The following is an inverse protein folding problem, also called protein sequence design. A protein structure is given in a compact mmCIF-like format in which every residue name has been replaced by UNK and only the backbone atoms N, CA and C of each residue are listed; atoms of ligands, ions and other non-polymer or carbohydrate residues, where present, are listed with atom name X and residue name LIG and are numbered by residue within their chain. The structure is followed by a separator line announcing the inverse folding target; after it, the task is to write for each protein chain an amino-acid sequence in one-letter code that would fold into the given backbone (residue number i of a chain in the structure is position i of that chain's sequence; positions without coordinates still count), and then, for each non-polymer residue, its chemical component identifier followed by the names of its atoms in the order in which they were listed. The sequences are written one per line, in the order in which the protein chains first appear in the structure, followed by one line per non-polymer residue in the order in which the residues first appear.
data_IF_668498998282
#
_entry.id   IF_668498998282
#
_cell.length_a   1.000
_cell.length_b   1.000
_cell.length_c   1.000
_cell.angle_alpha   90.00
_cell.angle_beta   90.00
_cell.angle_gamma   90.00
#
_symmetry.space_group_name_H-M   'P 1'
#
loop_
_entity.id
_entity.type
_entity.pdbx_description
1 polymer ?
#
# COMPACT_ATOMS: atom_id res chain seq x y z
N UNK A 1 16.99 -35.69 -19.17
CA UNK A 1 18.18 -34.70 -18.96
C UNK A 1 17.22 -34.11 -17.42
N UNK A 2 17.69 -33.72 -16.15
CA UNK A 2 16.97 -33.49 -15.02
C UNK A 2 17.08 -32.12 -15.47
N UNK A 3 15.84 -31.02 -14.74
CA UNK A 3 15.59 -29.96 -15.11
C UNK A 3 16.89 -29.43 -13.73
N UNK A 4 17.83 -28.76 -14.78
CA UNK A 4 18.72 -27.88 -13.81
C UNK A 4 18.04 -26.88 -13.07
N UNK A 5 17.25 -26.58 -11.98
CA UNK A 5 16.52 -25.68 -11.25
C UNK A 5 17.44 -24.05 -11.30
N UNK A 6 16.29 -23.40 -11.65
CA UNK A 6 16.49 -21.81 -11.82
C UNK A 6 15.95 -20.64 -10.69
N UNK A 7 16.91 -20.26 -9.97
CA UNK A 7 16.66 -19.42 -9.12
C UNK A 7 16.27 -17.80 -9.98
N UNK A 8 15.47 -17.08 -9.44
CA UNK A 8 14.85 -16.03 -9.62
C UNK A 8 15.53 -14.98 -8.82
N UNK A 9 16.31 -13.60 -9.65
CA UNK A 9 17.33 -12.64 -9.52
C UNK A 9 16.17 -11.24 -9.90
N UNK A 10 15.11 -10.92 -8.84
CA UNK A 10 14.24 -9.88 -9.39
C UNK A 10 14.43 -8.83 -9.47
N UNK A 11 14.61 -7.78 -10.16
CA UNK A 11 15.10 -6.14 -10.84
C UNK A 11 13.83 -5.23 -11.26
N UNK A 12 14.29 -3.97 -11.44
CA UNK A 12 13.05 -3.49 -12.23
C UNK A 12 13.96 -2.34 -13.14
N UNK A 13 13.20 -1.58 -14.00
CA UNK A 13 13.68 -0.29 -14.67
C UNK A 13 12.78 0.46 -14.36
N UNK A 14 13.48 1.39 -13.52
CA UNK A 14 12.64 2.43 -12.91
C UNK A 14 13.23 3.85 -13.87
N UNK A 15 11.61 4.03 -14.01
CA UNK A 15 11.42 5.60 -15.24
C UNK A 15 11.37 6.91 -14.35
N UNK A 16 12.12 7.57 -14.26
CA UNK A 16 11.90 9.05 -13.77
C UNK A 16 11.14 9.70 -15.09
N UNK A 17 9.97 10.37 -14.62
CA UNK A 17 9.24 11.05 -15.67
C UNK A 17 9.76 12.36 -15.18
N UNK A 18 9.53 13.25 -16.51
CA UNK A 18 9.75 14.77 -16.50
C UNK A 18 8.62 15.38 -15.45
N UNK A 19 8.77 16.32 -14.70
CA UNK A 19 7.49 17.25 -14.07
C UNK A 19 6.14 17.33 -14.67
N UNK A 20 5.24 16.81 -14.32
CA UNK A 20 4.19 16.55 -15.33
C UNK A 20 3.66 15.77 -16.11
N UNK A 21 4.41 15.09 -16.60
CA UNK A 21 4.14 14.03 -18.04
C UNK A 21 3.68 12.72 -17.12
N UNK A 22 2.73 12.39 -17.71
CA UNK A 22 1.95 10.60 -17.63
C UNK A 22 1.75 10.28 -18.58
N UNK A 23 2.19 8.42 -18.65
CA UNK A 23 2.08 7.47 -19.44
C UNK A 23 0.86 7.54 -20.44
N UNK A 24 0.41 7.41 -21.14
CA UNK A 24 -0.61 7.68 -22.17
C UNK A 24 -1.17 6.27 -21.99
N UNK A 25 -0.52 5.02 -21.56
CA UNK A 25 -1.01 3.69 -21.39
C UNK A 25 0.29 2.85 -20.10
N UNK A 26 -0.52 2.42 -19.98
CA UNK A 26 0.24 1.44 -18.62
C UNK A 26 0.51 0.22 -18.79
N UNK A 27 0.16 -0.15 -20.27
CA UNK A 27 0.33 -1.72 -20.94
C UNK A 27 1.21 -1.67 -22.40
N UNK A 28 2.43 -2.78 -22.56
CA UNK A 28 2.54 -2.65 -23.81
C UNK A 28 2.10 -3.82 -24.43
N UNK A 29 1.62 -4.03 -25.93
CA UNK A 29 1.29 -5.98 -26.12
C UNK A 29 2.20 -6.29 -25.94
N UNK A 30 2.11 -7.61 -26.69
CA UNK A 30 3.24 -8.70 -26.63
C UNK A 30 4.53 -8.11 -27.52
N UNK A 31 4.15 -7.87 -28.60
CA UNK A 31 5.26 -7.39 -30.01
C UNK A 31 5.67 -6.29 -29.45
N UNK A 32 5.43 -5.29 -28.61
CA UNK A 32 6.17 -3.93 -28.13
C UNK A 32 7.25 -4.82 -26.91
N UNK A 33 5.92 -5.46 -26.00
CA UNK A 33 6.76 -5.74 -25.04
C UNK A 33 8.26 -6.97 -25.06
N UNK A 34 8.04 -7.43 -26.19
CA UNK A 34 9.43 -8.30 -26.68
C UNK A 34 10.48 -7.54 -27.39
N UNK A 35 9.91 -6.69 -28.14
CA UNK A 35 11.32 -5.65 -28.32
C UNK A 35 12.13 -5.01 -27.12
N UNK A 36 11.10 -4.33 -26.46
CA UNK A 36 11.31 -3.93 -24.90
C UNK A 36 12.74 -4.60 -24.61
N UNK A 37 12.18 -5.85 -24.29
CA UNK A 37 12.79 -6.85 -23.54
C UNK A 37 14.19 -7.04 -24.46
N UNK A 38 14.32 -6.83 -25.68
CA UNK A 38 15.62 -7.64 -26.49
C UNK A 38 16.53 -6.37 -26.26
N UNK A 39 15.78 -5.05 -26.12
CA UNK A 39 17.08 -3.38 -25.80
C UNK A 39 17.51 -3.52 -24.53
N UNK A 40 16.89 -4.31 -23.19
CA UNK A 40 17.16 -4.35 -21.89
C UNK A 40 17.80 -5.40 -21.92
N UNK A 41 17.66 -6.65 -22.90
CA UNK A 41 18.78 -7.82 -22.33
C UNK A 41 20.08 -7.07 -23.45
N UNK A 42 20.14 -6.30 -24.11
CA UNK A 42 21.36 -5.75 -24.55
C UNK A 42 22.26 -4.72 -23.49
N UNK A 43 21.27 -3.82 -23.10
CA UNK A 43 21.99 -2.97 -22.26
C UNK A 43 22.72 -4.20 -20.67
N UNK A 44 21.83 -4.64 -20.33
CA UNK A 44 21.83 -5.77 -19.15
C UNK A 44 23.39 -6.59 -19.23
N UNK A 45 24.00 -7.30 -20.75
CA UNK A 45 24.98 -7.24 -21.15
C UNK A 45 26.03 -6.94 -21.56
N UNK A 46 25.27 -4.98 -21.32
CA UNK A 46 26.83 -4.76 -21.28
C UNK A 46 27.24 -4.17 -19.78
N UNK A 47 26.34 -4.81 -19.29
CA UNK A 47 26.71 -4.25 -17.74
C UNK A 47 27.13 -5.30 -16.56
N UNK A 48 26.40 -6.24 -17.50
CA UNK A 48 26.76 -8.03 -16.33
C UNK A 48 26.54 -9.03 -17.62
N UNK A 49 27.91 -9.27 -18.40
CA UNK A 49 28.00 -10.42 -18.83
C UNK A 49 27.32 -11.39 -18.89
N UNK A 50 27.70 -12.16 -18.19
CA UNK A 50 27.01 -13.53 -17.17
C UNK A 50 26.10 -13.76 -17.25
N UNK A 51 24.76 -12.48 -17.65
CA UNK A 51 23.60 -12.86 -17.58
C UNK A 51 23.14 -13.46 -19.07
N UNK A 52 24.06 -13.70 -20.04
CA UNK A 52 23.88 -14.22 -21.29
C UNK A 52 23.32 -16.01 -20.87
N UNK A 53 24.05 -16.40 -19.67
CA UNK A 53 23.87 -17.65 -19.02
C UNK A 53 22.66 -17.79 -18.33
N UNK A 54 21.84 -17.26 -18.04
CA UNK A 54 20.48 -17.00 -17.83
C UNK A 54 19.53 -16.30 -18.48
N UNK A 55 18.10 -16.70 -18.38
CA UNK A 55 16.81 -16.00 -18.74
C UNK A 55 16.40 -14.99 -18.22
N UNK A 56 16.55 -13.97 -18.84
CA UNK A 56 15.36 -12.68 -18.83
C UNK A 56 13.93 -12.67 -19.30
N UNK A 57 13.62 -12.20 -18.33
CA UNK A 57 11.80 -12.03 -18.24
C UNK A 57 11.80 -10.81 -17.62
N UNK A 58 10.18 -10.21 -18.44
CA UNK A 58 10.06 -8.92 -18.19
C UNK A 58 8.68 -8.73 -18.35
N UNK A 59 7.79 -8.42 -17.41
CA UNK A 59 6.69 -7.50 -17.82
C UNK A 59 6.76 -6.10 -18.41
N UNK A 60 5.81 -6.47 -19.89
CA UNK A 60 5.38 -5.07 -20.25
C UNK A 60 4.62 -3.89 -19.94
N UNK A 61 4.88 -3.84 -18.57
CA UNK A 61 3.73 -3.12 -17.99
C UNK A 61 4.34 -2.16 -16.70
N UNK A 62 3.87 -0.72 -16.80
CA UNK A 62 4.68 0.09 -15.58
C UNK A 62 3.51 0.33 -14.87
N UNK A 63 4.39 -0.34 -13.55
CA UNK A 63 3.98 -0.25 -11.82
C UNK A 63 4.17 1.25 -11.16
N UNK A 64 3.93 1.41 -9.67
CA UNK A 64 4.28 2.04 -8.74
C UNK A 64 4.48 1.02 -8.10
N UNK A 65 5.93 1.84 -6.98
CA UNK A 65 6.49 1.30 -5.83
C UNK A 65 5.56 0.20 -4.87
N UNK A 66 4.62 0.71 -4.86
CA UNK A 66 3.72 0.44 -3.71
C UNK A 66 2.64 -1.00 -4.22
N UNK A 67 2.73 -0.84 -5.67
CA UNK A 67 2.48 -2.19 -6.37
C UNK A 67 3.19 -3.33 -6.29
N UNK A 68 4.39 -2.86 -6.80
CA UNK A 68 5.71 -4.28 -6.50
C UNK A 68 5.95 -4.31 -5.47
N UNK A 69 6.22 -3.53 -4.48
CA UNK A 69 6.40 -3.71 -2.70
C UNK A 69 5.47 -4.13 -1.91
N UNK A 70 4.36 -5.37 -2.76
CA UNK A 70 3.14 -5.92 -1.63
C UNK A 70 3.66 -7.21 -0.99
N UNK A 71 3.45 -7.52 0.14
CA UNK A 71 3.92 -9.06 1.08
C UNK A 71 3.63 -10.02 -0.20
N UNK A 72 4.59 -10.68 -0.11
CA UNK A 72 5.03 -12.04 -1.27
C UNK A 72 5.33 -11.50 -2.71
N UNK A 73 5.77 -10.07 -3.09
CA UNK A 73 5.75 -9.37 -4.06
C UNK A 73 5.03 -10.35 -5.33
N UNK A 74 4.10 -9.93 -5.80
CA UNK A 74 3.03 -10.89 -6.05
C UNK A 74 3.12 -10.32 -7.86
N UNK A 75 3.57 -9.81 -8.40
CA UNK A 75 4.22 -9.64 -9.79
C UNK A 75 5.16 -10.29 -9.60
N UNK A 76 6.50 -9.75 -9.52
CA UNK A 76 7.61 -10.92 -9.47
C UNK A 76 7.29 -12.48 -9.21
N UNK A 77 7.01 -13.01 -8.39
CA UNK A 77 6.33 -14.54 -8.55
C UNK A 77 5.33 -14.82 -9.51
N UNK A 78 4.16 -13.82 -9.82
CA UNK A 78 3.73 -14.48 -11.33
C UNK A 78 4.51 -14.35 -12.43
N UNK A 79 5.13 -13.46 -12.47
CA UNK A 79 6.54 -13.25 -13.55
C UNK A 79 7.22 -14.38 -13.59
N UNK A 80 7.63 -14.88 -12.62
CA UNK A 80 8.81 -15.73 -12.19
C UNK A 80 7.76 -17.31 -12.56
N UNK A 81 6.72 -17.38 -12.23
CA UNK A 81 5.81 -18.59 -12.44
C UNK A 81 5.31 -19.06 -13.93
N UNK A 82 4.82 -17.61 -14.63
CA UNK A 82 4.74 -18.04 -16.25
C UNK A 82 5.79 -17.80 -17.06
N UNK A 83 7.45 -17.80 -16.42
CA UNK A 83 8.18 -17.99 -17.64
C UNK A 83 8.91 -19.35 -16.84
N UNK A 84 8.65 -20.20 -15.88
CA UNK A 84 8.99 -21.50 -15.49
C UNK A 84 8.11 -22.23 -16.53
N UNK A 85 7.09 -21.95 -16.79
CA UNK A 85 6.34 -22.61 -17.58
C UNK A 85 6.47 -22.61 -19.39
N UNK A 86 7.56 -21.61 -19.49
CA UNK A 86 8.18 -21.89 -20.72
C UNK A 86 8.85 -23.13 -20.90
N UNK A 87 8.69 -24.09 -22.04
CA UNK A 87 9.46 -25.18 -22.61
C UNK A 87 10.66 -24.92 -23.20
N UNK A 88 11.62 -25.76 -22.59
CA UNK A 88 13.14 -24.83 -22.64
C UNK A 88 14.23 -25.75 -24.33
N UNK A 89 13.16 -26.42 -24.98
CA UNK A 89 13.50 -27.06 -25.75
C UNK A 89 12.86 -26.14 -27.10
N UNK A 90 12.76 -24.93 -26.71
CA UNK A 90 12.70 -23.62 -27.63
C UNK A 90 13.63 -22.96 -27.90
N UNK A 91 14.64 -23.08 -26.91
CA UNK A 91 15.62 -22.12 -26.26
C UNK A 91 16.99 -22.22 -26.51
N UNK A 92 17.50 -23.08 -27.10
CA UNK A 92 18.87 -24.19 -27.05
C UNK A 92 19.95 -23.37 -28.18
N UNK A 93 19.39 -22.55 -28.77
CA UNK A 93 19.96 -22.21 -30.05
C UNK A 93 20.45 -21.05 -30.43
N UNK A 94 19.92 -19.66 -30.07
CA UNK A 94 19.72 -18.10 -29.64
C UNK A 94 19.88 -17.40 -28.40
N UNK A 95 20.62 -17.08 -28.20
CA UNK A 95 20.80 -16.14 -27.43
C UNK A 95 19.55 -15.53 -27.00
N UNK A 96 18.80 -14.70 -27.65
CA UNK A 96 17.37 -14.19 -28.22
C UNK A 96 16.55 -14.92 -27.60
N UNK A 97 16.79 -16.12 -27.62
CA UNK A 97 15.72 -16.94 -26.97
C UNK A 97 15.58 -17.33 -25.77
N UNK A 98 16.34 -16.71 -25.09
CA UNK A 98 16.60 -16.62 -23.35
C UNK A 98 15.58 -15.35 -23.23
N UNK A 99 15.55 -14.64 -23.79
CA UNK A 99 14.57 -13.41 -23.24
C UNK A 99 13.05 -13.70 -23.71
N UNK A 100 12.18 -13.66 -22.50
CA UNK A 100 11.07 -13.90 -22.56
C UNK A 100 10.13 -12.47 -22.00
N UNK A 101 8.80 -11.74 -22.79
CA UNK A 101 8.36 -10.47 -22.64
C UNK A 101 6.74 -10.96 -22.40
N UNK A 102 6.26 -10.52 -21.53
CA UNK A 102 4.74 -10.96 -21.36
C UNK A 102 4.09 -9.20 -21.37
N UNK A 103 3.51 -9.17 -22.62
CA UNK A 103 3.01 -8.13 -22.88
C UNK A 103 1.38 -8.26 -22.86
N UNK A 104 0.41 -7.41 -23.02
CA UNK A 104 -0.74 -7.19 -23.29
C UNK A 104 -1.71 -8.35 -24.42
N UNK A 105 -2.83 -8.23 -24.44
CA UNK A 105 -3.68 -9.03 -25.25
C UNK A 105 -4.56 -8.56 -25.41
N UNK A 106 -5.82 -7.66 -26.39
CA UNK A 106 -6.53 -6.90 -26.28
C UNK A 106 -6.75 -6.00 -24.97
N UNK A 107 -5.53 -5.52 -23.99
CA UNK A 107 -5.40 -4.54 -23.34
C UNK A 107 -5.40 -4.78 -22.18
N UNK A 108 -5.70 -6.53 -22.02
CA UNK A 108 -5.39 -7.27 -21.04
C UNK A 108 -3.89 -8.22 -20.51
N UNK A 109 -3.37 -7.95 -19.46
CA UNK A 109 -1.94 -8.46 -19.36
C UNK A 109 -2.69 -10.10 -18.86
N UNK A 110 -1.65 -11.16 -19.20
CA UNK A 110 -2.01 -12.14 -18.71
C UNK A 110 -1.98 -12.81 -17.63
N UNK A 111 -1.59 -12.61 -16.44
CA UNK A 111 -2.61 -12.59 -15.28
C UNK A 111 -2.76 -10.88 -14.79
N UNK A 112 -3.62 -11.38 -13.46
CA UNK A 112 -4.02 -10.37 -12.65
C UNK A 112 -3.30 -9.66 -12.09
N UNK A 113 -2.55 -10.17 -11.16
CA UNK A 113 -0.90 -9.22 -10.59
C UNK A 113 -0.19 -8.61 -11.78
N UNK A 114 -0.26 -9.07 -13.11
CA UNK A 114 0.63 -8.35 -14.01
C UNK A 114 -0.02 -7.33 -14.40
N UNK A 115 -1.58 -6.93 -14.09
CA UNK A 115 -2.02 -5.78 -14.38
C UNK A 115 -2.24 -4.40 -13.62
N UNK A 116 -1.41 -3.57 -14.20
CA UNK A 116 -1.36 -2.12 -12.94
C UNK A 116 -2.47 -1.93 -13.08
N UNK A 117 -2.38 -0.81 -11.99
CA UNK A 117 -3.49 -0.02 -11.04
C UNK A 117 -3.48 1.14 -11.59
N UNK A 118 -4.41 1.77 -12.60
CA UNK A 118 -4.33 3.15 -13.16
C UNK A 118 -4.55 4.17 -11.91
N UNK A 119 -5.48 3.86 -10.36
CA UNK A 119 -5.39 4.90 -9.42
C UNK A 119 -3.76 5.06 -8.95
N UNK A 120 -2.56 4.94 -9.62
CA UNK A 120 -1.32 5.26 -9.20
C UNK A 120 -0.23 5.73 -10.59
N UNK A 121 -1.18 6.30 -11.85
CA UNK A 121 -1.07 6.45 -12.88
C UNK A 121 0.06 8.08 -12.72
N UNK A 122 -0.34 8.39 -11.74
CA UNK A 122 0.17 10.08 -11.48
C UNK A 122 1.75 10.10 -10.61
N UNK A 123 2.08 8.65 -9.98
CA UNK A 123 3.24 9.24 -9.44
C UNK A 123 4.19 9.68 -10.56
N UNK A 124 5.48 10.15 -9.90
CA UNK A 124 6.35 10.54 -10.99
C UNK A 124 7.66 9.46 -11.35
N UNK A 125 7.57 8.28 -10.38
CA UNK A 125 8.65 7.68 -10.93
C UNK A 125 7.56 6.16 -11.38
N UNK A 126 7.71 5.26 -12.81
CA UNK A 126 7.32 4.05 -13.07
C UNK A 126 8.26 3.10 -13.10
N UNK A 127 8.00 1.72 -12.91
CA UNK A 127 8.56 0.67 -13.01
C UNK A 127 8.06 -0.47 -13.61
N UNK A 128 9.24 -0.79 -13.97
CA UNK A 128 8.94 -1.88 -15.42
C UNK A 128 9.76 -3.66 -14.51
N UNK A 129 8.81 -4.55 -13.99
CA UNK A 129 9.34 -5.60 -12.95
C UNK A 129 10.19 -6.24 -14.39
N UNK A 130 10.74 -7.47 -13.80
CA UNK A 130 11.73 -7.98 -14.73
C UNK A 130 12.91 -8.99 -14.02
N UNK A 131 12.64 -10.33 -14.07
CA UNK A 131 13.17 -11.00 -13.60
C UNK A 131 14.38 -11.74 -14.42
N UNK A 132 15.85 -12.10 -13.45
CA UNK A 132 16.37 -12.82 -14.22
C UNK A 132 16.87 -14.38 -13.67
N UNK A 133 16.61 -15.29 -14.40
CA UNK A 133 16.28 -17.00 -14.14
C UNK A 133 17.32 -17.20 -14.07
N UNK A 134 18.16 -17.18 -13.20
CA UNK A 134 19.36 -17.66 -13.13
C UNK A 134 20.16 -19.03 -12.96
N UNK A 135 20.64 -20.35 -13.69
CA UNK A 135 21.01 -21.86 -13.27
C UNK A 135 21.73 -21.46 -11.75
N UNK A 136 20.88 -22.50 -10.54
CA UNK A 136 21.25 -22.32 -9.13
C UNK A 136 22.98 -22.24 -9.33
N UNK A 137 23.69 -22.97 -9.54
CA UNK A 137 25.46 -22.76 -9.92
C UNK A 137 26.03 -21.66 -10.21
N UNK A 138 24.72 -20.58 -10.48
CA UNK A 138 25.78 -19.27 -11.16
C UNK A 138 24.69 -18.08 -10.28
N UNK A 139 23.96 -18.63 -9.76
CA UNK A 139 22.59 -17.34 -8.88
C UNK A 139 23.50 -16.88 -7.72
N UNK A 140 24.06 -16.78 -7.21
CA UNK A 140 24.50 -16.24 -6.21
C UNK A 140 25.69 -15.35 -6.47
N UNK A 141 26.58 -15.94 -7.54
CA UNK A 141 27.48 -14.79 -8.14
C UNK A 141 26.95 -13.90 -9.44
N UNK A 142 25.98 -14.86 -9.83
CA UNK A 142 25.27 -13.11 -10.52
C UNK A 142 24.83 -12.17 -9.91
N UNK A 143 23.83 -12.46 -8.83
CA UNK A 143 23.20 -11.86 -7.97
C UNK A 143 24.18 -10.76 -6.83
N UNK A 144 25.21 -11.05 -6.50
CA UNK A 144 26.20 -10.24 -6.17
C UNK A 144 26.51 -9.24 -7.15
N UNK A 145 26.79 -9.79 -8.23
CA UNK A 145 27.31 -8.39 -9.38
C UNK A 145 26.30 -7.60 -9.78
N UNK A 146 25.08 -8.41 -10.02
CA UNK A 146 23.81 -7.18 -10.21
C UNK A 146 24.07 -5.78 -9.09
N UNK A 147 23.85 -6.46 -7.72
CA UNK A 147 23.47 -5.47 -6.63
C UNK A 147 24.81 -4.42 -6.50
N UNK A 148 26.02 -4.95 -7.10
CA UNK A 148 27.49 -4.24 -7.23
C UNK A 148 27.13 -3.16 -8.62
N UNK A 149 26.96 -4.08 -9.89
CA UNK A 149 26.51 -3.06 -11.10
C UNK A 149 25.91 -2.14 -10.98
N UNK A 150 24.56 -2.15 -10.70
CA UNK A 150 23.60 -1.28 -10.87
C UNK A 150 23.27 -0.39 -9.93
N UNK A 151 23.97 -0.37 -8.89
CA UNK A 151 24.15 0.45 -7.75
C UNK A 151 24.31 1.94 -8.28
N UNK A 152 26.04 1.44 -9.27
CA UNK A 152 26.52 2.71 -9.82
C UNK A 152 26.38 3.37 -11.40
N UNK A 153 25.76 1.73 -11.88
CA UNK A 153 25.97 1.62 -13.52
C UNK A 153 24.85 1.48 -14.18
N UNK A 154 23.81 1.44 -13.41
CA UNK A 154 22.70 0.92 -13.58
C UNK A 154 22.12 1.78 -14.66
N UNK A 155 22.27 2.38 -15.40
CA UNK A 155 21.39 3.49 -16.59
C UNK A 155 21.25 2.80 -17.84
N UNK A 156 19.67 2.97 -18.32
CA UNK A 156 19.56 2.21 -19.74
C UNK A 156 20.22 3.04 -20.50
N UNK A 157 20.29 2.12 -21.33
CA UNK A 157 21.19 2.64 -23.20
C UNK A 157 19.99 3.35 -23.53
N UNK A 158 20.46 4.56 -24.84
CA UNK A 158 19.81 5.80 -25.15
C UNK A 158 18.46 5.10 -26.48
N UNK A 159 18.84 3.62 -26.63
CA UNK A 159 17.78 2.91 -27.51
C UNK A 159 16.41 3.05 -26.97
N UNK A 160 16.87 2.00 -25.63
CA UNK A 160 15.59 1.89 -24.70
C UNK A 160 15.03 3.27 -24.43
N UNK A 161 15.90 3.71 -23.94
CA UNK A 161 15.07 5.16 -22.90
C UNK A 161 14.60 5.93 -24.29
N UNK A 162 15.05 6.04 -25.76
CA UNK A 162 14.01 6.48 -26.26
C UNK A 162 12.93 5.64 -27.05
N UNK A 163 12.89 4.53 -27.36
CA UNK A 163 12.13 3.34 -27.34
C UNK A 163 10.71 3.64 -26.25
N UNK A 164 10.96 3.77 -24.74
CA UNK A 164 10.43 4.05 -24.09
C UNK A 164 9.34 5.08 -23.84
N UNK A 165 10.33 6.76 -24.23
CA UNK A 165 9.62 7.38 -24.68
C UNK A 165 8.32 7.60 -25.52
N UNK A 166 9.12 7.06 -26.67
CA UNK A 166 7.61 6.91 -27.72
C UNK A 166 6.35 6.14 -27.63
N UNK A 167 6.93 4.90 -26.80
CA UNK A 167 5.61 3.97 -26.33
C UNK A 167 4.86 3.79 -25.42
N UNK A 168 5.26 5.14 -24.21
CA UNK A 168 4.24 5.31 -23.44
C UNK A 168 3.96 6.49 -23.70
N UNK A 169 4.62 7.51 -24.81
CA UNK A 169 4.60 9.27 -25.15
C UNK A 169 4.65 9.76 -23.54
N UNK A 170 5.92 9.42 -23.04
CA UNK A 170 6.21 10.38 -21.80
C UNK A 170 7.75 10.99 -22.54
N UNK A 171 8.15 11.94 -21.11
CA UNK A 171 9.42 12.09 -21.24
C UNK A 171 10.10 11.62 -20.15
N UNK A 172 11.38 11.18 -20.04
CA UNK A 172 12.41 10.80 -19.30
C UNK A 172 13.20 12.05 -18.61
N UNK A 173 13.67 12.03 -16.91
CA UNK A 173 14.82 11.94 -16.72
C UNK A 173 15.82 11.36 -16.48
N UNK A 174 15.47 10.15 -15.61
CA UNK A 174 16.01 9.06 -15.72
C UNK A 174 15.48 7.50 -16.23
N UNK A 175 16.28 6.98 -16.71
CA UNK A 175 15.77 5.70 -16.77
C UNK A 175 16.87 4.43 -16.00
N UNK A 176 17.04 3.71 -15.16
CA UNK A 176 17.61 2.70 -14.26
C UNK A 176 17.12 1.76 -13.85
N UNK A 177 18.00 0.96 -14.07
CA UNK A 177 18.44 -0.51 -13.84
C UNK A 177 18.32 -0.68 -12.07
N UNK A 178 17.12 -1.17 -11.41
CA UNK A 178 18.20 -1.14 -9.81
C UNK A 178 17.22 -2.64 -10.11
N UNK A 179 17.86 -3.31 -8.55
CA UNK A 179 17.84 -4.62 -7.80
C UNK A 179 16.45 -4.60 -7.31
N UNK A 180 15.64 -5.34 -6.77
CA UNK A 180 14.75 -5.14 -5.81
C UNK A 180 14.91 -5.05 -4.42
N UNK A 181 16.80 -5.24 -3.98
CA UNK A 181 16.93 -4.29 -2.87
C UNK A 181 17.25 -3.44 -3.01
N UNK A 182 17.63 -2.63 -4.12
CA UNK A 182 17.94 -1.55 -4.27
C UNK A 182 16.54 -0.36 -4.41
N UNK A 183 15.61 -1.16 -4.64
CA UNK A 183 13.44 -0.54 -4.98
C UNK A 183 13.67 -0.74 -3.55
N UNK A 184 13.69 -1.60 -2.50
CA UNK A 184 13.51 -1.38 -1.23
C UNK A 184 14.02 -0.22 -0.11
N UNK A 185 15.20 0.07 -0.47
CA UNK A 185 16.40 0.80 -0.17
C UNK A 185 15.82 2.16 -0.31
N UNK A 186 15.45 2.89 -1.86
CA UNK A 186 15.26 3.80 -2.33
C UNK A 186 13.78 4.22 -1.69
N UNK A 187 12.76 3.39 -1.44
CA UNK A 187 11.03 3.56 -1.20
C UNK A 187 11.78 3.32 0.54
N UNK A 188 12.61 2.91 1.08
CA UNK A 188 12.82 3.30 2.83
C UNK A 188 12.99 4.67 2.80
N UNK A 189 13.95 5.16 2.31
CA UNK A 189 14.24 6.53 2.46
C UNK A 189 13.13 7.28 1.92
N UNK A 190 12.78 7.10 0.60
CA UNK A 190 11.35 8.38 0.54
C UNK A 190 10.60 8.37 1.57
N UNK A 191 10.27 7.08 2.15
CA UNK A 191 9.06 6.80 3.14
C UNK A 191 9.90 7.48 4.88
N UNK A 192 10.79 7.39 4.99
CA UNK A 192 11.30 8.40 6.21
C UNK A 192 11.43 10.04 5.81
N UNK A 193 11.85 10.58 4.92
CA UNK A 193 11.76 11.18 4.44
C UNK A 193 9.95 12.47 4.66
N UNK A 194 9.01 11.70 4.01
CA UNK A 194 7.94 12.09 4.80
C UNK A 194 6.83 11.83 5.93
N UNK A 195 8.14 11.57 7.17
CA UNK A 195 7.73 11.09 8.37
C UNK A 195 6.86 9.65 8.46
N UNK A 196 7.00 8.78 7.31
CA UNK A 196 6.52 7.56 7.52
C UNK A 196 7.22 6.17 7.66
N UNK A 197 8.67 6.32 8.40
CA UNK A 197 9.40 5.52 9.11
C UNK A 197 8.89 4.35 9.92
N UNK A 198 8.14 4.75 10.67
CA UNK A 198 7.12 3.34 11.43
C UNK A 198 6.13 2.87 10.45
N UNK A 199 6.11 3.67 9.63
CA UNK A 199 5.31 2.47 8.67
C UNK A 199 5.85 1.42 7.93
N UNK A 200 6.99 2.16 7.31
CA UNK A 200 8.31 1.21 6.92
C UNK A 200 8.34 0.27 7.56
N UNK A 201 8.39 -0.25 8.57
CA UNK A 201 8.90 -1.01 9.57
C UNK A 201 7.99 -2.08 9.68
N UNK A 202 6.79 -1.96 9.85
CA UNK A 202 5.93 -2.88 9.48
C UNK A 202 5.69 -3.54 7.74
N UNK A 203 6.18 -2.61 6.97
CA UNK A 203 6.17 -2.78 5.27
C UNK A 203 7.45 -3.94 5.56
N UNK A 204 8.36 -3.60 5.98
CA UNK A 204 9.44 -4.27 5.33
C UNK A 204 9.11 -5.94 6.21
N UNK A 205 8.55 -5.93 7.64
CA UNK A 205 8.56 -7.34 8.52
C UNK A 205 7.60 -7.98 7.32
N UNK A 206 6.36 -7.67 6.79
CA UNK A 206 5.37 -7.91 6.33
C UNK A 206 5.90 -8.67 4.84
N UNK A 207 7.06 -7.96 4.16
CA UNK A 207 7.55 -8.08 2.81
C UNK A 207 8.69 -9.27 2.83
N UNK A 208 9.66 -8.97 4.22
CA UNK A 208 10.67 -10.05 4.43
C UNK A 208 10.80 -10.92 5.29
N UNK A 209 9.59 -10.46 6.04
CA UNK A 209 9.98 -11.32 7.59
C UNK A 209 8.50 -12.03 7.81
N UNK A 210 7.38 -12.08 7.42
CA UNK A 210 6.21 -12.12 7.68
C UNK A 210 6.02 -13.08 8.36
N UNK A 211 6.61 -13.99 8.93
CA UNK A 211 6.43 -15.02 10.05
C UNK A 211 6.91 -13.97 11.78
N UNK A 212 7.31 -12.74 11.57
CA UNK A 212 7.56 -12.09 12.66
C UNK A 212 6.52 -11.17 12.97
N UNK A 213 6.07 -11.02 14.07
CA UNK A 213 5.77 -9.75 14.31
C UNK A 213 6.82 -8.89 14.96
N UNK A 214 5.66 -7.32 14.29
CA UNK A 214 6.62 -5.85 14.56
C UNK A 214 5.46 -5.03 14.92
N UNK A 215 6.66 -3.93 16.61
CA UNK A 215 5.92 -3.32 16.65
C UNK A 215 5.97 -1.83 16.75
N UNK A 216 5.76 -0.84 16.56
CA UNK A 216 6.12 0.66 16.37
C UNK A 216 5.02 1.38 16.75
N UNK A 217 5.52 2.96 17.01
CA UNK A 217 4.92 4.28 17.35
C UNK A 217 4.84 5.02 16.70
N UNK A 218 3.71 5.51 15.96
CA UNK A 218 3.65 6.60 15.02
C UNK A 218 4.16 7.80 15.42
N UNK A 219 4.67 8.82 15.05
CA UNK A 219 4.89 10.46 14.97
C UNK A 219 4.01 10.90 16.09
N UNK A 220 2.71 10.31 16.52
CA UNK A 220 1.45 10.90 17.46
C UNK A 220 1.61 10.19 18.40
N UNK A 221 2.49 9.05 18.50
CA UNK A 221 2.66 7.92 19.57
C UNK A 221 1.22 7.26 19.67
N UNK A 222 0.76 6.62 18.48
CA UNK A 222 -0.27 5.27 18.50
C UNK A 222 0.58 4.27 18.09
N UNK A 223 0.10 3.06 19.15
CA UNK A 223 1.13 1.69 18.85
C UNK A 223 0.30 0.90 17.47
N UNK A 224 1.09 0.68 16.93
CA UNK A 224 0.91 -0.12 16.12
C UNK A 224 1.66 -1.57 15.78
N UNK A 225 1.07 -2.17 15.52
CA UNK A 225 1.75 -3.77 14.98
C UNK A 225 1.24 -4.76 13.92
N UNK A 226 2.45 -5.26 13.29
CA UNK A 226 2.29 -6.33 12.54
C UNK A 226 2.44 -7.43 12.37
N UNK A 227 1.04 -8.29 12.56
CA UNK A 227 0.97 -9.94 12.45
C UNK A 227 0.05 -10.72 11.97
N UNK A 228 0.49 -11.59 11.91
CA UNK A 228 -0.26 -12.81 10.80
C UNK A 228 -0.80 -11.78 9.65
N UNK A 229 0.19 -11.17 9.16
CA UNK A 229 -0.57 -10.47 7.43
C UNK A 229 -1.63 -8.91 7.64
N UNK A 230 -1.44 -8.96 8.82
CA UNK A 230 -2.41 -7.44 9.38
C UNK A 230 -1.61 -6.78 10.18
N UNK A 231 -2.36 -5.27 9.91
CA UNK A 231 -1.88 -3.92 10.91
C UNK A 231 -2.70 -3.57 11.45
N UNK A 232 -2.21 -3.70 12.51
CA UNK A 232 -3.17 -3.21 14.08
C UNK A 232 -2.84 -2.17 14.36
N UNK A 233 -3.98 -0.97 14.64
CA UNK A 233 -3.21 0.33 15.51
C UNK A 233 -4.14 -0.06 16.42
N UNK A 234 -3.81 0.86 17.95
CA UNK A 234 -4.64 1.50 18.97
C UNK A 234 -5.76 2.25 18.42
N UNK A 235 -6.27 2.10 18.91
CA UNK A 235 -8.04 2.91 18.96
C UNK A 235 -7.75 4.20 19.22
N UNK A 236 -8.20 4.89 18.25
CA UNK A 236 -7.70 6.23 18.38
C UNK A 236 -8.67 6.90 19.57
N UNK A 237 -9.83 6.52 20.16
CA UNK A 237 -10.47 6.98 21.69
C UNK A 237 -9.81 6.20 22.41
N UNK A 238 -8.85 5.13 22.66
CA UNK A 238 -7.83 4.52 23.97
C UNK A 238 -6.60 5.37 23.53
N UNK A 239 -6.47 5.71 22.38
CA UNK A 239 -5.30 6.78 22.42
C UNK A 239 -5.22 8.19 23.31
N UNK A 240 -6.87 8.68 22.67
CA UNK A 240 -6.96 10.07 23.54
C UNK A 240 -7.18 9.74 25.09
N UNK A 241 -7.20 8.61 25.33
CA UNK A 241 -7.73 8.24 26.50
C UNK A 241 -5.99 8.70 27.62
N UNK A 242 -5.29 8.22 26.84
CA UNK A 242 -4.01 8.70 27.62
C UNK A 242 -3.34 10.31 27.67
N UNK A 243 -4.23 11.14 26.56
CA UNK A 243 -3.63 12.29 26.46
C UNK A 243 -3.92 13.25 27.18
N UNK A 244 -2.98 14.15 27.82
CA UNK A 244 -3.36 15.03 29.34
C UNK A 244 -3.55 16.65 28.05
N UNK A 245 -3.90 17.49 28.97
CA UNK A 245 -4.00 19.05 28.79
C UNK A 245 -5.97 19.23 28.91
N UNK A 246 -6.13 20.52 28.00
CA UNK A 246 -7.16 20.47 28.20
C UNK A 246 -8.64 20.15 27.04
N UNK A 247 -9.51 20.55 27.23
CA UNK A 247 -10.17 19.94 26.30
C UNK A 247 -10.32 20.19 24.65
N UNK A 248 -9.48 21.66 24.72
CA UNK A 248 -9.49 21.90 23.32
C UNK A 248 -7.94 21.36 22.44
N UNK A 249 -7.36 21.14 23.43
CA UNK A 249 -5.57 20.63 23.18
C UNK A 249 -5.86 19.15 22.86
N UNK A 250 -6.60 18.79 23.67
CA UNK A 250 -6.89 17.12 23.33
C UNK A 250 -7.77 16.65 22.16
N UNK A 251 -8.70 17.81 21.86
CA UNK A 251 -9.40 17.57 20.38
C UNK A 251 -8.46 17.79 19.10
N UNK A 252 -8.00 19.32 19.27
CA UNK A 252 -6.41 18.89 18.18
C UNK A 252 -5.80 18.23 18.08
N UNK A 253 -5.49 17.13 19.17
CA UNK A 253 -4.62 16.54 19.03
C UNK A 253 -5.24 14.79 18.69
N UNK A 254 -6.37 14.76 18.81
CA UNK A 254 -7.52 13.78 18.24
C UNK A 254 -7.12 13.77 16.65
N UNK A 255 -7.65 14.94 16.35
CA UNK A 255 -7.84 15.48 14.99
C UNK A 255 -6.62 15.16 14.15
N UNK A 256 -5.16 15.20 14.68
CA UNK A 256 -4.05 14.91 14.30
C UNK A 256 -3.65 13.48 14.23
N UNK A 257 -4.11 12.90 15.27
CA UNK A 257 -4.45 11.19 15.30
C UNK A 257 -5.01 10.63 14.00
N UNK A 258 -6.35 11.16 14.02
CA UNK A 258 -7.02 10.67 12.97
C UNK A 258 -6.34 10.63 11.66
N UNK A 259 -5.95 12.01 11.38
CA UNK A 259 -5.05 12.33 9.96
C UNK A 259 -4.26 11.59 9.98
N UNK A 260 -3.09 11.12 10.75
CA UNK A 260 -2.17 10.37 10.88
C UNK A 260 -2.89 8.82 9.95
N UNK A 261 -3.70 8.14 10.95
CA UNK A 261 -4.57 6.77 11.01
C UNK A 261 -4.87 7.13 9.25
N UNK A 262 -5.42 8.32 8.89
CA UNK A 262 -6.27 7.95 7.50
C UNK A 262 -4.73 7.83 5.98
N UNK A 263 -3.39 8.83 6.25
CA UNK A 263 -2.46 8.17 5.45
C UNK A 263 -2.06 7.05 5.81
N UNK A 264 -1.66 6.00 6.64
CA UNK A 264 -1.08 5.18 6.96
C UNK A 264 -1.67 3.98 6.28
N UNK A 265 -3.88 4.08 6.15
CA UNK A 265 -4.45 3.15 6.23
C UNK A 265 -4.09 3.64 4.59
N UNK A 266 -4.67 4.40 4.11
CA UNK A 266 -4.15 4.58 2.29
C UNK A 266 -2.98 4.04 1.72
N UNK A 267 -1.75 3.98 3.07
CA UNK A 267 -0.85 3.47 2.11
C UNK A 267 -0.72 2.10 2.48
N UNK A 268 -0.87 1.69 3.43
CA UNK A 268 -1.19 0.04 4.06
C UNK A 268 -2.02 -0.66 2.64
N UNK A 269 -3.02 -0.01 3.09
CA UNK A 269 -4.02 -0.57 1.18
C UNK A 269 -3.48 -0.18 -0.18
N UNK A 270 -2.91 0.52 -0.19
CA UNK A 270 -2.03 0.71 -1.15
C UNK A 270 -0.86 -0.68 -1.25
N UNK A 271 0.17 -0.92 -0.48
CA UNK A 271 0.80 -2.19 -0.10
C UNK A 271 -0.51 -3.29 0.41
N UNK A 272 -1.07 -3.88 -0.13
CA UNK A 272 -2.11 -4.57 0.02
C UNK A 272 -2.08 -5.41 1.20
N UNK A 273 -2.30 -4.36 2.14
CA UNK A 273 -2.17 -4.64 4.14
C UNK A 273 -3.66 -3.60 4.49
N UNK A 274 -3.82 -4.87 5.47
CA UNK A 274 -5.21 -4.12 6.05
C UNK A 274 -5.10 -3.90 7.93
N UNK A 275 -5.43 -2.49 7.42
CA UNK A 275 -5.47 -2.04 9.10
C UNK A 275 -6.53 -2.38 9.94
N UNK A 276 -6.51 -2.85 11.31
CA UNK A 276 -7.56 -2.97 11.47
C UNK A 276 -7.34 -2.16 13.47
N UNK A 277 -8.11 -2.27 14.17
CA UNK A 277 -8.28 -1.72 15.60
C UNK A 277 -7.55 -2.64 16.40
N UNK A 278 -6.99 -2.58 17.32
CA UNK A 278 -6.55 -3.53 18.46
C UNK A 278 -7.17 -2.16 19.58
N UNK A 279 -8.37 -2.96 20.57
CA UNK A 279 -9.29 -1.98 20.97
C UNK A 279 -8.87 -2.61 22.32
N UNK A 280 -9.45 -1.68 23.39
CA UNK A 280 -9.65 -1.98 24.67
C UNK A 280 -10.02 -3.45 24.69
N UNK A 281 -10.14 -4.14 26.20
CA UNK A 281 -10.93 -5.47 26.68
C UNK A 281 -12.25 -4.92 26.86
N UNK A 282 -12.67 -5.84 26.05
CA UNK A 282 -14.30 -5.58 26.24
C UNK A 282 -14.83 -4.87 25.48
N UNK A 283 -14.24 -4.42 24.32
CA UNK A 283 -14.36 -3.40 23.51
C UNK A 283 -14.43 -4.35 22.15
N UNK A 284 -15.10 -4.18 20.77
CA UNK A 284 -15.26 -5.20 19.54
C UNK A 284 -14.92 -4.24 18.77
N UNK A 285 -14.04 -5.26 17.62
CA UNK A 285 -13.56 -4.10 16.31
C UNK A 285 -14.43 -4.60 15.23
N UNK A 286 -15.06 -3.53 14.64
CA UNK A 286 -15.58 -3.90 13.46
C UNK A 286 -14.99 -2.90 12.09
N UNK A 287 -14.62 -3.65 10.98
CA UNK A 287 -14.02 -2.59 9.68
C UNK A 287 -14.78 -2.86 8.93
N UNK A 288 -14.45 -2.22 7.42
CA UNK A 288 -14.59 -2.44 6.51
C UNK A 288 -13.70 -1.58 5.57
N UNK A 289 -14.50 -1.69 4.63
CA UNK A 289 -13.51 -0.47 3.24
C UNK A 289 -13.59 0.50 3.59
N UNK A 290 -12.32 0.92 3.75
CA UNK A 290 -11.82 2.42 3.89
C UNK A 290 -12.67 3.03 5.21
N UNK A 291 -12.55 2.22 6.27
CA UNK A 291 -13.36 2.67 7.92
C UNK A 291 -13.42 1.49 8.97
N UNK A 292 -13.25 1.91 9.97
CA UNK A 292 -12.82 1.04 11.10
C UNK A 292 -14.09 1.34 12.64
N UNK A 293 -14.30 0.68 12.78
CA UNK A 293 -15.04 0.99 14.11
C UNK A 293 -14.93 0.26 15.34
N UNK A 294 -15.32 0.61 16.98
CA UNK A 294 -15.55 -0.07 17.66
C UNK A 294 -16.64 0.23 18.45
N UNK A 295 -17.29 -0.81 19.21
CA UNK A 295 -17.97 -1.24 20.24
C UNK A 295 -17.88 -1.01 21.49
N UNK A 296 -18.23 -0.38 22.06
CA UNK A 296 -17.51 0.02 23.55
C UNK A 296 -18.66 -0.24 24.76
N UNK A 297 -19.57 -0.59 24.23
CA UNK A 297 -21.09 -0.70 25.38
C UNK A 297 -22.44 -0.72 24.38
N UNK A 298 -23.07 -2.01 24.90
CA UNK A 298 -24.74 -2.28 24.66
C UNK A 298 -25.42 -1.10 25.47
N UNK A 299 -26.73 -1.36 24.34
CA UNK A 299 -27.63 -0.86 24.69
C UNK A 299 -27.68 -0.69 26.00
N UNK A 300 -28.94 0.25 26.56
CA UNK A 300 -29.21 0.42 27.46
C UNK A 300 -30.80 0.94 27.48
N UNK A 301 -32.37 0.41 28.33
CA UNK A 301 -33.33 0.56 28.18
C UNK A 301 -33.60 1.89 29.37
N UNK A 302 -32.55 2.02 29.91
CA UNK A 302 -32.41 3.10 31.01
C UNK A 302 -32.59 4.29 30.68
N UNK A 303 -31.85 4.70 29.14
CA UNK A 303 -31.29 5.32 28.36
C UNK A 303 -32.09 5.95 27.11
N UNK A 304 -32.15 6.88 26.38
CA UNK A 304 -32.65 7.13 25.32
C UNK A 304 -32.76 6.26 24.14
N UNK A 305 -33.35 6.21 22.79
CA UNK A 305 -32.73 5.57 21.66
C UNK A 305 -31.31 5.89 21.64
N UNK A 306 -30.49 5.46 20.56
CA UNK A 306 -29.25 5.86 20.27
C UNK A 306 -29.26 6.42 19.15
N UNK A 307 -28.57 7.81 19.15
CA UNK A 307 -28.22 8.41 17.98
C UNK A 307 -26.44 8.63 17.32
N UNK A 308 -26.79 8.85 16.45
CA UNK A 308 -25.52 8.81 15.52
C UNK A 308 -24.74 10.48 15.58
N UNK A 309 -23.58 10.92 16.39
CA UNK A 309 -22.69 12.12 16.03
C UNK A 309 -21.70 12.11 15.49
N UNK A 310 -21.84 13.27 14.24
CA UNK A 310 -20.49 13.47 13.89
C UNK A 310 -19.45 14.18 14.38
N UNK A 311 -18.55 13.68 14.52
CA UNK A 311 -17.51 14.72 15.24
C UNK A 311 -16.63 15.66 14.02
N UNK A 312 -16.27 16.59 14.17
CA UNK A 312 -15.77 17.45 12.88
C UNK A 312 -14.27 18.11 13.54
N UNK A 313 -13.18 18.11 12.37
CA UNK A 313 -12.04 18.90 12.96
C UNK A 313 -12.19 19.71 11.29
N UNK A 314 -11.91 21.30 11.21
CA UNK A 314 -11.46 21.95 10.30
C UNK A 314 -10.31 21.36 9.42
N UNK A 315 -10.57 21.58 8.20
CA UNK A 315 -9.74 21.29 7.05
C UNK A 315 -10.03 19.42 6.64
N UNK A 316 -10.50 18.97 7.81
CA UNK A 316 -10.27 17.30 7.81
C UNK A 316 -12.00 16.97 7.38
N UNK A 317 -12.88 17.28 7.67
CA UNK A 317 -14.32 16.66 7.27
C UNK A 317 -14.88 16.11 8.74
N UNK A 318 -15.75 15.17 8.68
CA UNK A 318 -16.03 14.09 9.91
C UNK A 318 -14.60 13.48 10.03
N UNK A 319 -14.52 13.30 11.49
CA UNK A 319 -12.97 12.59 11.76
C UNK A 319 -13.52 11.19 12.69
N UNK A 320 -14.90 11.37 13.25
CA UNK A 320 -15.36 9.88 14.16
C UNK A 320 -17.02 10.11 13.96
N UNK A 321 -17.52 9.02 14.25
CA UNK A 321 -18.75 9.58 14.38
C UNK A 321 -19.05 8.25 16.18
N UNK A 322 -19.57 9.34 16.50
CA UNK A 322 -19.46 8.64 17.87
C UNK A 322 -21.27 7.94 17.94
N UNK A 323 -22.19 6.67 18.31
CA UNK A 323 -23.31 6.50 18.51
C UNK A 323 -23.31 6.12 20.10
N UNK A 324 -24.03 7.08 20.70
CA UNK A 324 -24.61 7.20 21.80
C UNK A 324 -26.27 7.23 22.38
N UNK A 325 -26.35 7.28 23.67
CA UNK A 325 -27.69 7.51 24.64
C UNK A 325 -27.55 8.22 25.34
N UNK A 326 -28.73 9.07 25.41
CA UNK A 326 -28.87 9.77 26.27
C UNK A 326 -29.56 9.68 27.21
N UNK A 327 -29.18 9.79 28.12
CA UNK A 327 -29.55 9.31 30.00
C UNK A 327 -30.36 10.41 30.82
N UNK A 328 -30.80 10.46 31.47
CA UNK A 328 -32.49 11.11 32.22
C UNK A 328 -31.90 12.39 32.38
N UNK A 329 -30.50 12.37 33.35
CA UNK A 329 -29.76 13.42 33.86
C UNK A 329 -28.78 14.34 33.27
N UNK A 330 -29.01 14.57 31.58
CA UNK A 330 -28.25 15.13 30.96
C UNK A 330 -26.92 14.87 30.96
N UNK A 331 -26.56 13.24 31.20
CA UNK A 331 -25.23 12.58 30.82
C UNK A 331 -25.31 11.58 29.17
N UNK A 332 -24.64 11.83 28.56
CA UNK A 332 -24.10 10.69 26.76
C UNK A 332 -23.91 9.54 27.69
N UNK A 333 -23.95 8.18 27.09
CA UNK A 333 -23.49 7.62 27.04
C UNK A 333 -23.38 6.84 25.55
N UNK A 334 -21.72 6.87 25.31
CA UNK A 334 -21.21 6.38 24.02
C UNK A 334 -21.52 4.84 24.19
N UNK A 335 -21.71 4.41 23.25
CA UNK A 335 -21.89 3.00 22.77
C UNK A 335 -20.92 2.38 21.73
N UNK A 336 -20.54 3.36 20.70
CA UNK A 336 -19.55 3.11 19.61
C UNK A 336 -18.96 4.45 19.33
N UNK A 337 -17.72 3.86 18.57
CA UNK A 337 -17.08 5.72 17.87
C UNK A 337 -16.64 4.40 16.59
N UNK A 338 -17.21 5.27 15.29
CA UNK A 338 -16.37 5.11 13.94
C UNK A 338 -15.62 5.92 13.54
N UNK A 339 -14.68 5.36 12.58
CA UNK A 339 -13.33 6.47 11.57
C UNK A 339 -13.54 6.11 10.33
N UNK A 340 -14.26 6.75 9.86
CA UNK A 340 -13.68 7.32 8.36
C UNK A 340 -12.51 7.43 7.83
N UNK A 341 -11.94 6.67 7.27
CA UNK A 341 -10.69 6.56 6.65
C UNK A 341 -10.69 7.11 5.54
N UNK A 342 -11.45 6.95 4.81
CA UNK A 342 -11.75 7.60 3.54
C UNK A 342 -13.22 8.17 2.99
N UNK A 343 -13.70 9.30 2.53
CA UNK A 343 -14.47 10.10 2.24
C UNK A 343 -15.92 9.28 1.71
N UNK A 344 -15.67 8.29 0.86
CA UNK A 344 -16.65 7.29 0.48
C UNK A 344 -16.64 5.98 1.02
N UNK A 345 -15.86 6.12 2.50
CA UNK A 345 -16.46 5.19 3.36
C UNK A 345 -17.48 5.39 4.55
N UNK A 346 -18.05 7.18 4.61
CA UNK A 346 -18.83 7.72 4.91
C UNK A 346 -20.21 7.09 5.51
N UNK A 347 -20.77 6.79 4.25
CA UNK A 347 -22.01 6.13 4.13
C UNK A 347 -22.23 4.87 4.73
N UNK A 348 -21.29 3.57 4.20
CA UNK A 348 -21.36 2.14 4.66
C UNK A 348 -20.69 2.09 5.73
N UNK A 349 -19.90 2.95 7.06
CA UNK A 349 -20.09 3.29 8.35
C UNK A 349 -21.00 3.41 8.82
N UNK A 350 -21.57 4.45 8.53
CA UNK A 350 -23.28 5.08 9.11
C UNK A 350 -24.14 4.09 9.09
N UNK A 351 -24.83 3.21 8.39
CA UNK A 351 -25.53 2.28 7.81
C UNK A 351 -25.10 1.48 8.13
N UNK A 352 -23.46 0.46 8.75
CA UNK A 352 -23.71 -0.14 9.37
C UNK A 352 -23.85 -0.03 10.78
N UNK A 353 -23.27 0.72 11.13
CA UNK A 353 -23.88 1.66 13.44
C UNK A 353 -24.76 1.56 13.18
N UNK A 354 -25.92 2.30 11.91
CA UNK A 354 -27.17 2.63 12.16
C UNK A 354 -27.77 1.13 12.55
N UNK A 355 -27.48 -0.10 11.70
CA UNK A 355 -28.06 -1.45 11.78
C UNK A 355 -27.69 -1.70 12.92
N UNK A 356 -26.70 -1.94 13.26
CA UNK A 356 -26.34 -2.38 14.75
C UNK A 356 -26.48 -2.49 15.99
N UNK A 357 -26.82 -0.83 15.91
CA UNK A 357 -27.98 -0.42 17.23
C UNK A 357 -28.67 -0.39 16.89
N UNK A 358 -29.74 -0.81 15.62
CA UNK A 358 -31.79 -0.09 15.54
C UNK A 358 -31.84 1.24 15.33
N UNK A 359 -30.81 1.90 15.05
CA UNK A 359 -30.95 3.50 14.87
C UNK A 359 -31.42 4.07 13.86
N UNK A 360 -31.97 5.25 13.67
CA UNK A 360 -31.73 6.16 12.16
C UNK A 360 -30.51 6.24 11.42
N UNK A 361 -30.17 6.32 10.42
CA UNK A 361 -29.28 6.43 9.45
C UNK A 361 -28.93 8.50 9.57
N UNK A 362 -29.82 8.92 10.34
CA UNK A 362 -29.71 10.32 10.53
C UNK A 362 -28.73 10.87 11.28
N UNK A 363 -27.52 11.07 10.89
CA UNK A 363 -26.26 11.77 11.08
C UNK A 363 -26.25 13.21 12.06
N UNK A 364 -26.08 13.45 13.18
CA UNK A 364 -26.22 14.85 13.41
C UNK A 364 -24.77 15.24 13.61
N UNK A 365 -24.42 16.38 12.61
CA UNK A 365 -23.30 16.90 12.91
C UNK A 365 -22.89 18.03 13.87
N UNK A 366 -21.68 18.14 14.62
CA UNK A 366 -21.57 18.69 15.76
C UNK A 366 -20.72 19.91 15.61
N UNK A 367 -20.44 20.37 14.71
CA UNK A 367 -19.28 21.12 14.44
C UNK A 367 -18.08 21.43 14.96
N UNK A 368 -17.96 20.18 15.59
CA UNK A 368 -16.80 20.02 16.56
C UNK A 368 -16.34 18.57 16.82
N UNK A 369 -15.40 18.43 17.51
CA UNK A 369 -15.10 17.05 18.53
C UNK A 369 -15.63 17.43 19.37
N UNK A 370 -16.52 16.85 19.92
CA UNK A 370 -17.47 16.39 21.34
C UNK A 370 -16.64 15.83 22.46
N UNK A 371 -15.73 16.22 23.59
CA UNK A 371 -15.47 15.43 24.74
C UNK A 371 -16.05 15.27 25.85
N UNK A 372 -16.21 15.04 26.60
CA UNK A 372 -16.78 14.57 28.22
C UNK A 372 -15.53 15.27 29.05
N UNK A 373 -16.72 15.58 30.40
CA UNK A 373 -15.28 16.04 31.07
C UNK A 373 -14.26 15.36 31.74
N UNK A 374 -14.11 14.04 31.08
CA UNK A 374 -12.82 13.07 31.35
C UNK A 374 -11.88 13.30 30.25
N UNK A 375 -12.59 14.09 29.04
CA UNK A 375 -12.12 14.33 27.98
C UNK A 375 -11.94 12.99 26.31
N UNK A 376 -13.05 12.29 26.89
CA UNK A 376 -13.17 10.56 26.17
C UNK A 376 -14.53 11.57 25.17
N UNK A 377 -14.28 11.03 23.63
CA UNK A 377 -15.20 11.15 22.89
C UNK A 377 -16.31 11.01 23.09
N UNK A 378 -17.22 11.95 23.22
CA UNK A 378 -18.62 12.42 23.59
C UNK A 378 -20.03 12.32 22.71
N UNK A 379 -21.16 12.77 23.37
CA UNK A 379 -22.20 13.32 22.50
C UNK A 379 -23.13 14.23 23.38
N UNK A 380 -23.76 15.11 22.69
CA UNK A 380 -24.30 15.82 23.83
C UNK A 380 -25.47 15.49 24.50
N UNK A 381 -25.33 15.72 25.95
CA UNK A 381 -26.06 15.49 26.57
C UNK A 381 -28.03 15.96 26.60
N UNK A 382 -27.94 17.15 26.07
CA UNK A 382 -29.20 17.35 25.73
C UNK A 382 -29.43 17.37 24.19
N UNK A 383 -30.71 17.64 23.97
CA UNK A 383 -31.60 17.48 22.71
C UNK A 383 -30.90 18.28 21.57
N UNK A 384 -30.37 18.47 20.75
CA UNK A 384 -30.09 19.06 19.33
C UNK A 384 -31.33 19.82 18.75
N UNK A 385 -31.52 21.08 18.54
CA UNK A 385 -32.24 21.31 18.08
C UNK A 385 -32.92 21.50 16.72
#
# INVERSE_FOLDING_TARGET
MEAVPLQALPAVLALELSPGEHPQRLSLSRDEAAKLAALMAEDLHKLVPDIAQARLTLAGALFDAVELLRPGFPVWTTLDELAHRIPRGQLEHDPLEKVVAFGSHEGRMPAQPLEPDPTYIDGPMRLLPLSVLAPEALASELFERLEVELVGRGEAGTCTADWLMRCFGVRLEHARYLSRNDLLALTCVQYEHVNLAPLWQLLEAAMLTPYRSETTLSARGLTLRYADGKVWSQSPAQWLSTQHGDLIERSHAFAGAVFELRQYAALLQAHGLSLHLDTAPGSHPEYGQGWLAETIATTDTIYGAPHLFAHEAAGLGIVAITVAQRGPTGSARALAHGYPLQPAALGPLIAMLAEHFGTASDLHALGRIQLDESGQLSAPAIALH
#
